data_IF_273484653011
#
_entry.id   IF_273484653011
#
_cell.length_a   1.000
_cell.length_b   1.000
_cell.length_c   1.000
_cell.angle_alpha   90.00
_cell.angle_beta   90.00
_cell.angle_gamma   90.00
#
_symmetry.space_group_name_H-M   'P 1'
#
loop_
_entity.id
_entity.type
_entity.pdbx_description
1 polymer ?
#
# COMPACT_ATOMS: atom_id res chain seq x y z
N UNK A 1 27.23 9.22 16.82
CA UNK A 1 26.50 7.94 16.51
C UNK A 1 25.14 8.35 15.68
N UNK A 2 24.79 8.22 14.07
CA UNK A 2 23.82 8.32 13.60
C UNK A 2 22.63 7.75 14.11
N UNK A 3 21.41 8.16 14.86
CA UNK A 3 20.08 7.49 14.79
C UNK A 3 19.67 6.73 13.65
N UNK A 4 19.70 5.24 13.76
CA UNK A 4 19.03 4.58 11.98
C UNK A 4 17.39 5.15 12.54
N UNK A 5 17.30 5.87 11.35
CA UNK A 5 15.82 6.08 11.10
C UNK A 5 15.50 4.88 10.66
N UNK A 6 14.79 3.90 12.00
CA UNK A 6 13.87 2.62 11.31
C UNK A 6 12.83 2.91 10.04
N UNK A 7 13.06 1.68 9.34
CA UNK A 7 11.88 1.72 8.29
C UNK A 7 11.02 2.26 8.94
N UNK A 8 9.81 2.95 8.48
CA UNK A 8 9.04 3.69 8.71
C UNK A 8 7.90 2.38 9.18
N UNK A 9 7.86 1.56 8.07
CA UNK A 9 6.60 0.59 7.63
C UNK A 9 7.73 -0.80 7.85
N UNK A 10 7.01 -2.08 8.53
CA UNK A 10 7.22 -3.28 8.34
C UNK A 10 6.79 -3.91 7.20
N UNK A 11 7.33 -5.23 6.40
CA UNK A 11 6.85 -5.78 5.62
C UNK A 11 5.70 -5.99 5.74
N UNK A 12 5.23 -6.65 6.98
CA UNK A 12 3.87 -7.12 7.34
C UNK A 12 2.94 -6.21 6.86
N UNK A 13 2.94 -4.16 7.70
CA UNK A 13 2.34 -4.02 7.35
C UNK A 13 2.01 -3.19 5.99
N UNK A 14 3.27 -3.13 5.25
CA UNK A 14 2.95 -2.73 3.86
C UNK A 14 1.56 -4.27 3.04
N UNK A 15 2.19 -5.29 3.44
CA UNK A 15 1.10 -6.20 3.13
C UNK A 15 -0.26 -6.07 3.72
N UNK A 16 -0.23 -5.70 4.79
CA UNK A 16 -2.02 -5.91 5.34
C UNK A 16 -2.41 -4.60 4.49
N UNK A 17 -1.79 -3.48 4.61
CA UNK A 17 -2.34 -2.13 3.54
C UNK A 17 -2.47 -2.69 2.41
N UNK A 18 -1.84 -3.20 1.46
CA UNK A 18 -2.00 -3.70 -0.03
C UNK A 18 -3.11 -4.35 -0.13
N UNK A 19 -3.61 -5.69 0.74
CA UNK A 19 -4.70 -6.36 1.44
C UNK A 19 -5.81 -5.92 1.61
N UNK A 20 -5.87 -4.15 2.13
CA UNK A 20 -6.95 -3.65 2.22
C UNK A 20 -7.26 -2.79 1.57
N UNK A 21 -6.49 -2.04 0.36
CA UNK A 21 -6.10 -1.61 -0.76
C UNK A 21 -6.84 -2.80 -1.59
N UNK A 22 -6.96 -4.21 -1.52
CA UNK A 22 -7.27 -4.59 -2.37
C UNK A 22 -6.25 -4.90 -4.13
N UNK A 23 -4.99 -4.01 -3.57
CA UNK A 23 -4.21 -3.90 -4.93
C UNK A 23 -3.33 -5.42 -4.60
N UNK A 24 -2.97 -5.83 -6.47
CA UNK A 24 -1.87 -7.11 -6.45
C UNK A 24 -0.66 -5.95 -6.31
N UNK A 25 0.51 -7.07 -6.13
CA UNK A 25 1.90 -6.58 -6.46
C UNK A 25 2.30 -5.79 -7.58
N UNK A 26 1.64 -5.96 -8.74
CA UNK A 26 1.80 -5.93 -9.67
C UNK A 26 1.13 -4.30 -10.21
N UNK A 27 -0.27 -4.41 -9.45
CA UNK A 27 -0.98 -2.89 -9.43
C UNK A 27 -0.08 -1.59 -8.96
N UNK A 28 0.46 -2.71 -7.39
CA UNK A 28 1.18 -1.10 -6.98
C UNK A 28 2.91 -0.74 -7.74
N UNK A 29 3.25 -1.33 -8.19
CA UNK A 29 4.41 -1.76 -9.49
C UNK A 29 4.10 -0.45 -10.36
N UNK A 30 2.64 -0.92 -11.21
CA UNK A 30 2.20 0.28 -12.06
C UNK A 30 2.27 1.62 -11.14
N UNK A 31 1.61 1.47 -10.06
CA UNK A 31 1.25 2.85 -9.50
C UNK A 31 2.32 3.37 -8.57
N UNK A 32 3.51 3.23 -8.38
CA UNK A 32 4.69 3.28 -8.56
C UNK A 32 5.56 4.04 -9.19
N UNK A 33 4.72 3.64 -10.77
CA UNK A 33 5.49 4.15 -11.76
C UNK A 33 7.31 3.21 -12.29
N UNK A 34 7.13 1.77 -11.74
CA UNK A 34 7.87 0.56 -12.09
C UNK A 34 8.83 1.74 -10.95
N UNK A 35 9.17 2.54 -9.81
CA UNK A 35 10.09 2.59 -8.89
C UNK A 35 10.28 1.43 -7.82
N UNK A 36 9.05 0.95 -7.87
CA UNK A 36 8.70 -0.60 -7.13
C UNK A 36 8.29 -1.91 -7.82
N UNK A 37 9.40 -2.39 -7.49
CA UNK A 37 9.04 -3.73 -8.78
C UNK A 37 8.05 -4.42 -7.90
N UNK A 38 7.23 -6.12 -8.27
CA UNK A 38 6.59 -6.85 -7.40
C UNK A 38 7.44 -7.47 -7.14
N UNK A 39 8.50 -7.97 -7.96
CA UNK A 39 8.96 -9.40 -6.61
C UNK A 39 10.15 -8.18 -5.80
N UNK A 40 10.13 -7.04 -5.05
CA UNK A 40 10.85 -6.22 -4.82
C UNK A 40 9.73 -6.31 -3.70
N UNK A 41 8.75 -5.73 -3.88
CA UNK A 41 7.25 -5.73 -2.80
C UNK A 41 7.14 -7.43 -2.16
N UNK A 42 7.26 -8.40 -3.09
CA UNK A 42 7.56 -9.71 -2.69
C UNK A 42 8.10 -10.03 -1.56
N UNK A 43 9.33 -9.41 -2.05
CA UNK A 43 10.51 -10.11 -0.94
C UNK A 43 10.56 -8.98 0.24
N UNK A 44 9.98 -7.99 0.53
CA UNK A 44 9.16 -7.05 1.41
C UNK A 44 8.38 -7.41 2.54
N UNK A 45 7.38 -7.83 1.66
CA UNK A 45 6.15 -8.27 2.36
C UNK A 45 6.92 -9.53 2.74
N UNK A 46 6.85 -10.37 2.74
CA UNK A 46 8.10 -11.57 3.28
C UNK A 46 9.19 -11.28 4.43
N UNK A 47 9.58 -9.96 4.38
CA UNK A 47 10.45 -9.79 5.42
C UNK A 47 12.10 -10.05 5.08
N UNK A 48 12.32 -10.37 3.26
CA UNK A 48 13.61 -10.65 3.04
C UNK A 48 14.79 -9.28 2.86
N UNK A 49 13.72 -8.31 2.60
CA UNK A 49 14.96 -7.25 2.30
C UNK A 49 13.90 -5.94 3.13
N UNK A 50 14.53 -4.88 3.30
CA UNK A 50 13.58 -3.49 3.16
C UNK A 50 13.52 -2.81 2.03
N UNK A 51 12.87 -1.46 2.05
CA UNK A 51 12.46 -0.34 0.75
C UNK A 51 13.57 0.46 0.96
N UNK A 52 14.15 1.30 0.04
CA UNK A 52 14.90 2.50 -0.02
C UNK A 52 13.86 3.66 0.65
N UNK A 53 14.01 4.71 1.49
CA UNK A 53 13.13 5.35 1.78
C UNK A 53 12.49 6.26 1.16
N UNK A 54 13.12 6.28 -0.32
CA UNK A 54 12.46 6.74 -1.67
C UNK A 54 11.28 5.90 -2.22
N UNK A 55 11.64 4.45 -2.13
CA UNK A 55 10.33 3.67 -2.37
C UNK A 55 9.52 3.20 -1.54
N UNK A 56 9.79 3.40 0.00
CA UNK A 56 9.06 3.26 1.25
C UNK A 56 7.70 4.41 0.82
N UNK A 57 8.38 5.43 0.68
CA UNK A 57 7.49 6.57 0.49
C UNK A 57 6.62 6.67 -0.52
N UNK A 58 6.93 6.63 -1.71
CA UNK A 58 6.04 6.16 -2.63
C UNK A 58 5.10 5.22 -2.95
N UNK A 59 5.48 4.12 -2.41
CA UNK A 59 4.58 2.33 -1.76
C UNK A 59 3.77 3.63 -0.69
N UNK A 60 3.77 3.83 0.48
CA UNK A 60 2.95 4.46 1.53
C UNK A 60 1.99 5.86 0.80
N UNK A 61 2.30 6.31 -0.39
CA UNK A 61 1.49 7.44 -0.72
C UNK A 61 0.29 6.30 -1.75
N UNK A 62 1.02 5.66 -2.50
CA UNK A 62 -0.02 4.49 -3.11
C UNK A 62 -1.25 4.04 -2.32
N UNK A 63 -0.57 3.27 -1.58
CA UNK A 63 -1.51 2.49 -0.61
C UNK A 63 -2.04 3.12 0.04
N UNK A 64 -1.98 4.13 0.82
CA UNK A 64 -2.69 5.18 1.64
C UNK A 64 -3.65 5.54 0.97
N UNK A 65 -3.61 6.14 -0.41
CA UNK A 65 -4.71 7.01 -1.15
C UNK A 65 -5.60 5.61 -1.65
N UNK A 66 -5.16 4.46 -1.97
CA UNK A 66 -5.75 3.74 -2.43
C UNK A 66 -6.76 3.01 -1.33
N UNK A 67 -6.62 2.90 0.04
CA UNK A 67 -7.35 2.56 1.05
C UNK A 67 -8.29 3.95 1.16
N UNK A 68 -7.98 5.30 1.11
CA UNK A 68 -9.13 6.12 1.14
C UNK A 68 -10.16 6.11 0.29
N UNK A 69 -9.91 5.97 -1.16
CA UNK A 69 -10.25 5.09 -1.94
C UNK A 69 -11.45 4.66 -1.75
N UNK A 70 -11.34 3.42 -1.94
CA UNK A 70 -11.98 2.10 -1.24
C UNK A 70 -13.10 2.45 0.13
N UNK A 71 -12.26 3.03 1.15
CA UNK A 71 -13.54 3.59 1.95
C UNK A 71 -14.33 4.35 1.59
N UNK A 72 -14.38 5.40 0.73
CA UNK A 72 -14.98 6.12 0.06
C UNK A 72 -16.04 5.86 -0.82
N UNK A 73 -15.00 4.85 -1.41
CA UNK A 73 -16.58 4.31 -2.63
C UNK A 73 -17.56 3.17 -2.16
N UNK A 74 -16.92 2.31 -0.38
CA UNK A 74 -17.58 1.22 0.35
C UNK A 74 -18.87 2.82 0.40
N UNK A 75 -18.41 3.60 1.01
CA UNK A 75 -19.65 4.56 1.98
C UNK A 75 -20.60 5.26 1.30
N UNK A 76 -20.25 5.28 0.14
CA UNK A 76 -21.18 5.65 -1.41
C UNK A 76 -22.41 4.52 -1.86
N UNK A 77 -21.60 3.63 -1.82
CA UNK A 77 -22.10 2.40 -2.13
C UNK A 77 -23.53 2.05 -1.11
N UNK A 78 -23.32 1.86 -0.15
CA UNK A 78 -23.71 2.00 1.39
C UNK A 78 -25.26 2.56 1.29
N UNK A 79 -24.38 3.93 1.36
CA UNK A 79 -25.74 5.11 1.37
C UNK A 79 -26.58 4.92 0.15
N UNK A 80 -26.25 4.32 -0.83
CA UNK A 80 -27.17 4.63 -1.91
C UNK A 80 -28.06 3.05 -2.00
N UNK A 81 -27.62 2.02 -1.50
CA UNK A 81 -28.56 0.58 -1.29
C UNK A 81 -29.44 1.23 0.14
N UNK A 82 -29.26 2.33 1.54
CA UNK A 82 -30.23 2.49 1.84
C UNK A 82 -31.50 3.56 1.50
N UNK A 83 -31.26 3.92 0.51
CA UNK A 83 -31.92 4.81 0.11
C UNK A 83 -33.06 4.29 -1.34
N UNK A 84 -32.68 2.67 -1.53
CA UNK A 84 -33.00 2.19 -2.32
C UNK A 84 -33.59 0.91 -1.48
N UNK A 85 -33.55 0.86 -0.20
CA UNK A 85 -34.11 -0.55 0.36
C UNK A 85 -35.53 0.63 0.63
#
# INVERSE_FOLDING_TARGET
MRKRKEPLWSGKQIRELRQAANLSQVEVEKLTGGLVHRMVLSFVENGHRTLSAEQEAAVHRVLTRAVRNRARTISKAAAQAERLA
#
